data_IF_565226786995
#
_entry.id   IF_565226786995
#
_cell.length_a   1.000
_cell.length_b   1.000
_cell.length_c   1.000
_cell.angle_alpha   90.00
_cell.angle_beta   90.00
_cell.angle_gamma   90.00
#
_symmetry.space_group_name_H-M   'P 1'
#
loop_
_entity.id
_entity.type
_entity.pdbx_description
1 polymer ?
#
# COMPACT_ATOMS: atom_id res chain seq x y z
N UNK A 1 7.55 18.85 5.92
CA UNK A 1 7.03 17.84 6.14
C UNK A 1 7.95 16.84 5.29
N UNK A 2 8.55 15.95 5.94
CA UNK A 2 9.00 14.68 5.29
C UNK A 2 7.65 14.00 4.30
N UNK A 3 8.30 13.33 3.27
CA UNK A 3 7.51 12.41 2.53
C UNK A 3 8.10 11.14 3.30
N UNK A 4 6.58 9.95 2.71
CA UNK A 4 6.85 8.56 3.97
C UNK A 4 6.17 8.08 2.31
N UNK A 5 6.37 6.83 2.43
CA UNK A 5 6.19 5.54 1.08
C UNK A 5 5.54 4.58 1.87
N UNK A 6 4.42 4.50 1.94
CA UNK A 6 3.65 3.24 2.28
C UNK A 6 3.45 1.86 1.23
N UNK A 7 4.00 0.64 1.40
CA UNK A 7 3.82 -0.53 0.47
C UNK A 7 2.89 -1.19 0.97
N UNK A 8 2.08 -1.62 0.24
CA UNK A 8 1.12 -2.65 0.91
C UNK A 8 1.61 -4.01 0.70
N UNK A 9 1.14 -4.92 1.32
CA UNK A 9 1.13 -6.31 1.24
C UNK A 9 0.00 -6.83 1.93
N UNK A 10 0.21 -8.43 1.16
CA UNK A 10 -0.65 -9.13 1.58
C UNK A 10 -2.04 -9.08 0.21
N UNK A 11 -2.56 -8.37 -0.59
CA UNK A 11 -3.38 -8.19 -1.19
C UNK A 11 -3.94 -8.83 -2.30
N UNK A 12 -2.75 -10.56 -2.19
CA UNK A 12 -2.63 -11.43 -2.97
C UNK A 12 -3.29 -12.44 -3.17
N UNK A 13 -4.57 -12.80 -3.07
CA UNK A 13 -5.08 -14.34 -1.67
C UNK A 13 -5.20 -14.81 -3.76
N UNK A 14 -5.11 -16.68 -3.22
CA UNK A 14 -5.22 -17.47 -4.28
C UNK A 14 -6.71 -17.68 -4.56
N UNK A 15 -7.57 -17.08 -4.04
CA UNK A 15 -8.89 -16.47 -4.30
C UNK A 15 -9.53 -16.68 -5.88
N UNK A 16 -10.64 -16.86 -6.43
CA UNK A 16 -10.81 -16.26 -7.60
C UNK A 16 -10.90 -15.14 -7.90
N UNK A 17 -10.43 -14.64 -9.14
CA UNK A 17 -9.91 -12.53 -9.48
C UNK A 17 -11.68 -12.46 -8.45
N UNK A 18 -11.46 -11.19 -8.13
CA UNK A 18 -12.58 -10.44 -7.83
C UNK A 18 -13.58 -10.10 -9.18
N UNK A 19 -14.93 -10.27 -8.75
CA UNK A 19 -16.20 -9.97 -9.40
C UNK A 19 -15.78 -8.20 -10.06
N UNK A 20 -16.68 -7.72 -11.16
CA UNK A 20 -16.64 -6.09 -11.34
C UNK A 20 -17.29 -5.29 -10.08
N UNK A 21 -17.89 -5.78 -9.48
CA UNK A 21 -18.58 -5.12 -8.47
C UNK A 21 -17.87 -5.31 -7.18
N UNK A 22 -17.24 -6.63 -6.84
CA UNK A 22 -15.92 -6.67 -5.70
C UNK A 22 -14.66 -5.66 -6.21
N UNK A 23 -14.64 -5.52 -7.38
CA UNK A 23 -13.66 -4.73 -7.29
C UNK A 23 -14.28 -3.07 -7.52
N UNK A 24 -14.88 -2.51 -7.51
CA UNK A 24 -15.46 -1.38 -7.58
C UNK A 24 -15.87 -0.87 -6.31
N UNK A 25 -15.83 -2.26 -5.01
CA UNK A 25 -16.44 -1.65 -3.85
C UNK A 25 -14.39 -1.49 -3.23
N UNK A 26 -13.79 -2.40 -3.75
CA UNK A 26 -12.91 -2.34 -3.15
C UNK A 26 -12.21 -1.10 -3.54
N UNK A 27 -11.94 -0.64 -5.09
CA UNK A 27 -11.64 0.84 -5.60
C UNK A 27 -12.80 2.10 -4.44
N UNK A 28 -13.53 1.71 -3.96
CA UNK A 28 -14.85 2.89 -3.25
C UNK A 28 -13.80 2.97 -1.81
N UNK A 29 -13.54 1.44 -1.41
CA UNK A 29 -12.92 2.02 0.25
C UNK A 29 -11.71 2.13 -0.16
N UNK A 30 -11.02 2.30 -1.11
CA UNK A 30 -9.20 2.88 -1.06
C UNK A 30 -9.72 4.05 -1.17
N UNK A 31 -10.80 4.82 -2.07
CA UNK A 31 -10.66 6.23 -2.43
C UNK A 31 -11.18 6.60 -1.65
N UNK A 32 -11.99 6.11 -0.26
CA UNK A 32 -12.44 7.04 0.80
C UNK A 32 -11.60 6.61 1.68
N UNK A 33 -10.58 6.16 2.17
CA UNK A 33 -9.73 6.24 2.77
C UNK A 33 -8.68 7.35 2.37
N UNK A 34 -8.12 7.58 1.25
CA UNK A 34 -7.24 8.26 0.57
C UNK A 34 -8.26 9.58 0.70
N UNK A 35 -9.18 10.05 0.39
CA UNK A 35 -9.86 11.03 0.61
C UNK A 35 -9.91 11.27 1.82
N UNK A 36 -10.36 10.37 2.99
CA UNK A 36 -10.26 11.18 4.31
C UNK A 36 -8.38 11.38 4.82
N UNK A 37 -7.99 11.07 3.79
CA UNK A 37 -5.88 11.56 4.41
C UNK A 37 -5.93 13.08 3.82
N UNK A 38 -6.73 13.37 2.53
CA UNK A 38 -6.84 14.45 2.20
C UNK A 38 -5.95 14.93 1.44
N UNK A 39 -4.98 16.19 1.60
CA UNK A 39 -3.86 17.18 1.08
C UNK A 39 -2.35 16.13 1.29
N UNK A 40 -2.98 15.27 2.94
CA UNK A 40 -1.57 14.43 3.07
C UNK A 40 -1.01 14.00 1.83
N UNK A 41 -1.97 13.50 0.70
CA UNK A 41 -1.25 12.05 0.09
C UNK A 41 -0.43 13.27 -1.28
N UNK A 42 0.80 12.81 -1.62
CA UNK A 42 1.48 13.64 -2.03
C UNK A 42 1.06 12.71 -3.53
N UNK A 43 0.81 11.18 -3.61
CA UNK A 43 0.98 10.37 -4.69
C UNK A 43 -0.12 9.12 -4.21
N UNK A 44 -0.70 9.21 -5.06
CA UNK A 44 -1.65 7.77 -4.95
C UNK A 44 -0.96 6.68 -4.91
N UNK A 45 -0.08 6.69 -6.14
CA UNK A 45 0.71 5.68 -6.44
C UNK A 45 -0.63 4.48 -7.10
N UNK A 46 -0.01 3.33 -7.22
CA UNK A 46 -0.91 2.25 -8.18
C UNK A 46 -0.44 0.89 -7.22
N UNK A 47 -1.60 0.09 -7.91
CA UNK A 47 -1.39 -1.47 -7.41
C UNK A 47 -0.58 -1.86 -8.28
N UNK A 48 -0.14 -3.30 -7.54
CA UNK A 48 1.31 -3.52 -8.41
C UNK A 48 1.22 -4.95 -8.53
N UNK A 49 1.21 -5.61 -9.63
CA UNK A 49 1.15 -7.39 -9.82
C UNK A 49 2.02 -7.89 -9.47
N UNK A 50 2.22 -9.10 -8.94
CA UNK A 50 3.29 -9.99 -8.44
C UNK A 50 4.55 -9.77 -9.43
N UNK A 51 5.73 -9.82 -8.70
CA UNK A 51 6.83 -9.62 -9.37
C UNK A 51 8.04 -10.36 -9.19
N UNK A 52 9.14 -9.82 -8.95
CA UNK A 52 10.72 -10.85 -9.22
C UNK A 52 11.41 -9.84 -8.24
N UNK A 53 12.15 -10.65 -7.46
CA UNK A 53 12.50 -9.87 -6.38
C UNK A 53 14.73 -10.41 -6.75
N UNK A 54 15.56 -9.45 -7.44
CA UNK A 54 16.78 -9.64 -7.90
C UNK A 54 17.34 -9.44 -6.73
N UNK A 55 18.57 -10.49 -6.52
CA UNK A 55 19.57 -10.40 -5.62
C UNK A 55 20.70 -10.84 -6.86
N UNK A 56 21.90 -10.67 -5.68
CA UNK A 56 23.51 -11.92 -6.16
C UNK A 56 23.47 -13.29 -6.40
N UNK A 57 22.34 -13.50 -5.76
CA UNK A 57 21.66 -14.96 -5.91
C UNK A 57 21.21 -15.22 -7.08
N UNK A 58 20.19 -13.87 -7.82
CA UNK A 58 19.40 -14.38 -8.89
C UNK A 58 18.25 -13.77 -9.06
N UNK A 59 17.07 -14.00 -9.79
CA UNK A 59 15.36 -13.21 -9.34
C UNK A 59 14.32 -14.23 -8.94
N UNK A 60 13.84 -14.38 -8.01
CA UNK A 60 13.17 -14.96 -7.24
C UNK A 60 11.52 -14.45 -7.65
N UNK A 61 10.41 -15.21 -7.89
CA UNK A 61 9.02 -14.75 -7.37
C UNK A 61 8.49 -14.19 -6.21
N UNK A 62 8.36 -13.17 -6.08
CA UNK A 62 7.84 -12.24 -4.88
C UNK A 62 6.79 -13.17 -4.06
N UNK A 63 5.97 -13.99 -4.76
CA UNK A 63 4.94 -15.03 -4.06
C UNK A 63 4.12 -13.98 -3.49
N UNK A 64 2.55 -14.43 -2.71
CA UNK A 64 1.30 -14.12 -2.48
C UNK A 64 1.64 -12.79 -1.07
N UNK A 65 3.10 -12.74 -0.65
CA UNK A 65 3.14 -12.08 0.13
C UNK A 65 3.98 -10.73 -0.03
N UNK A 66 4.30 -10.96 -1.21
CA UNK A 66 4.98 -9.78 -2.16
C UNK A 66 4.19 -8.42 -2.18
N UNK A 67 4.88 -7.32 -2.50
CA UNK A 67 4.61 -5.83 -2.58
C UNK A 67 2.75 -5.60 -3.52
N UNK A 68 1.73 -5.28 -2.73
CA UNK A 68 0.77 -5.59 -3.50
C UNK A 68 0.54 -3.66 -4.14
N UNK A 69 1.12 -2.62 -4.08
CA UNK A 69 1.06 -1.65 -4.13
C UNK A 69 1.80 -0.66 -3.29
N UNK A 70 1.41 0.86 -3.60
CA UNK A 70 2.39 1.55 -3.04
C UNK A 70 1.67 3.03 -3.01
N UNK A 71 1.66 3.98 -2.31
CA UNK A 71 1.57 5.08 -2.05
C UNK A 71 2.26 6.13 -1.50
N UNK A 72 2.50 7.63 -1.80
CA UNK A 72 3.54 8.59 -0.86
C UNK A 72 2.37 9.56 -0.15
N UNK A 73 2.97 9.42 1.13
CA UNK A 73 2.22 10.55 2.16
C UNK A 73 3.24 11.43 2.99
N UNK A 74 2.27 12.46 2.96
CA UNK A 74 3.45 13.44 4.60
C UNK A 74 2.82 13.41 5.68
N UNK A 75 3.85 13.60 6.03
CA UNK A 75 3.08 13.18 7.65
C UNK A 75 4.52 14.51 8.37
N UNK A 76 4.25 14.71 9.85
CA UNK A 76 5.12 14.93 10.75
C UNK A 76 6.35 14.50 11.17
N UNK A 77 5.91 13.08 11.28
CA UNK A 77 6.33 12.17 12.53
C UNK A 77 6.29 10.72 11.33
N UNK A 78 7.17 10.04 11.47
CA UNK A 78 6.63 8.40 11.59
C UNK A 78 5.95 8.09 12.33
N UNK A 79 5.58 8.52 13.44
CA UNK A 79 4.35 8.08 14.27
C UNK A 79 2.82 8.67 13.64
N UNK A 80 3.39 9.76 13.25
CA UNK A 80 1.85 10.11 12.70
C UNK A 80 1.23 9.09 11.06
N UNK A 81 3.00 8.79 10.30
CA UNK A 81 2.16 8.00 9.31
C UNK A 81 1.89 7.02 9.48
N UNK A 82 2.48 6.11 10.61
CA UNK A 82 1.85 4.84 10.90
C UNK A 82 0.42 5.03 11.62
N UNK A 83 0.32 6.11 12.25
CA UNK A 83 -1.32 6.17 12.68
C UNK A 83 -2.17 6.07 11.43
N UNK A 84 -1.23 7.48 10.33
CA UNK A 84 -2.55 7.47 9.24
C UNK A 84 -2.58 5.97 8.66
N UNK A 85 -1.67 5.12 8.25
CA UNK A 85 -1.99 3.54 7.87
C UNK A 85 -2.47 2.70 8.51
N UNK A 86 -2.73 3.06 9.72
CA UNK A 86 -3.66 1.90 10.83
C UNK A 86 -4.87 2.90 10.77
N UNK A 87 -5.26 3.70 9.73
CA UNK A 87 -6.47 3.85 9.39
C UNK A 87 -7.14 3.26 8.54
N UNK A 88 -6.72 2.68 7.56
CA UNK A 88 -6.88 1.83 6.29
C UNK A 88 -8.08 0.83 7.16
N UNK A 89 -9.07 0.49 6.05
CA UNK A 89 -9.91 -0.54 6.99
C UNK A 89 -9.77 -1.86 6.71
N UNK A 90 -8.64 -1.96 5.77
CA UNK A 90 -8.29 -3.33 5.36
C UNK A 90 -6.79 -4.01 6.11
N UNK A 91 -6.91 -3.01 6.97
CA UNK A 91 -5.83 -3.92 8.37
C UNK A 91 -6.59 -4.77 9.30
N UNK A 92 -7.91 -4.51 9.50
CA UNK A 92 -8.51 -5.38 10.06
C UNK A 92 -8.81 -6.73 9.56
N UNK A 93 -8.26 -6.71 8.08
CA UNK A 93 -8.37 -8.15 7.16
C UNK A 93 -7.03 -8.87 7.00
N UNK A 94 -6.16 -8.37 7.57
CA UNK A 94 -5.05 -8.84 7.45
C UNK A 94 -3.75 -7.86 6.41
N UNK A 95 -4.54 -7.19 5.74
CA UNK A 95 -3.40 -6.42 4.99
C UNK A 95 -2.22 -5.78 6.07
N UNK A 96 -1.08 -5.91 5.47
CA UNK A 96 0.32 -4.91 6.28
C UNK A 96 0.13 -3.60 5.33
N UNK A 97 0.96 -2.46 5.94
CA UNK A 97 1.64 -1.50 5.24
C UNK A 97 2.80 -1.48 6.21
N UNK A 98 3.89 -1.51 5.21
CA UNK A 98 4.89 -0.90 5.47
C UNK A 98 5.12 0.88 5.32
N UNK A 99 5.98 1.46 6.02
CA UNK A 99 5.92 3.03 6.32
C UNK A 99 7.37 3.35 6.22
N UNK A 100 8.23 4.02 4.89
CA UNK A 100 9.28 4.28 5.19
C UNK A 100 8.99 5.95 4.95
N UNK A 101 10.00 6.68 5.91
CA UNK A 101 10.28 7.88 5.74
C UNK A 101 10.91 7.83 4.58
N UNK A 102 10.59 8.84 3.18
CA UNK A 102 12.17 9.22 1.83
C UNK A 102 12.39 10.09 2.62
N UNK A 103 14.11 9.82 2.53
CA UNK A 103 15.32 10.69 2.48
C UNK A 103 14.86 11.31 1.35
N UNK A 104 15.29 12.87 2.37
CA UNK A 104 15.73 13.76 0.31
C UNK A 104 16.97 13.76 -0.40
N UNK A 105 17.10 13.62 -1.82
CA UNK A 105 18.34 13.10 -2.30
C UNK A 105 18.80 14.31 -2.71
#
# INVERSE_FOLDING_TARGET
>A
MPNYLFVYYGGMSEAPPPTPAQQKKTMDVWMGWFGKLGKTVVEIGAPTKPGKTVSKAGARATGKDGVAGYSIVKANSLGQAVNMAKSHPDIAQGMKIAVYEIMPM
#
